data_IF_778265108129
#
_entry.id   IF_778265108129
#
_cell.length_a   1.000
_cell.length_b   1.000
_cell.length_c   1.000
_cell.angle_alpha   90.00
_cell.angle_beta   90.00
_cell.angle_gamma   90.00
#
_symmetry.space_group_name_H-M   'P 1'
#
loop_
_entity.id
_entity.type
_entity.pdbx_description
1 polymer ?
#
# COMPACT_ATOMS: atom_id res chain seq x y z
N UNK A 1 -14.85 13.77 10.96
CA UNK A 1 -13.77 13.01 11.16
C UNK A 1 -13.77 12.12 10.01
N UNK A 2 -12.39 12.19 9.18
CA UNK A 2 -12.26 11.04 8.69
C UNK A 2 -12.04 9.99 9.03
N UNK A 3 -12.12 8.60 9.02
CA UNK A 3 -11.53 7.38 9.52
C UNK A 3 -10.29 7.67 9.37
N UNK A 4 -9.45 7.64 10.27
CA UNK A 4 -7.98 6.74 10.73
C UNK A 4 -8.01 5.01 10.77
N UNK A 5 -7.88 4.65 9.31
CA UNK A 5 -8.14 3.82 8.88
C UNK A 5 -6.26 2.99 8.91
N UNK A 6 -6.19 1.87 9.91
CA UNK A 6 -4.85 1.36 10.36
C UNK A 6 -4.77 0.30 9.63
N UNK A 7 -4.39 -0.56 8.74
CA UNK A 7 -3.89 -1.54 7.64
C UNK A 7 -2.78 -2.05 8.37
N UNK A 8 -2.90 -3.65 8.65
CA UNK A 8 -1.77 -4.29 9.08
C UNK A 8 -1.23 -4.97 7.84
N UNK A 9 -0.16 -5.30 7.58
CA UNK A 9 0.33 -6.14 6.35
C UNK A 9 0.05 -7.97 6.51
N UNK A 10 -0.35 -7.89 7.45
CA UNK A 10 -1.14 -9.29 8.00
C UNK A 10 -2.66 -9.33 7.30
N UNK A 11 -3.71 -8.16 6.92
CA UNK A 11 -4.62 -8.79 6.49
C UNK A 11 -4.50 -7.78 4.87
N UNK A 12 -3.67 -7.58 4.85
CA UNK A 12 -3.33 -7.49 2.76
C UNK A 12 -2.73 -9.23 2.81
N UNK A 13 -2.18 -9.98 3.58
CA UNK A 13 -1.85 -11.34 3.34
C UNK A 13 -3.32 -12.43 3.61
N UNK A 14 -4.51 -11.95 4.41
CA UNK A 14 -5.64 -12.83 4.32
C UNK A 14 -6.32 -12.57 3.22
N UNK A 15 -6.57 -10.98 3.16
CA UNK A 15 -6.94 -11.58 1.36
C UNK A 15 -6.22 -12.35 0.29
N UNK A 16 -5.55 -12.91 0.49
CA UNK A 16 -4.95 -14.33 0.02
C UNK A 16 -3.35 -13.72 -0.67
N UNK A 17 -2.86 -12.60 -0.26
CA UNK A 17 -1.78 -12.03 -0.57
C UNK A 17 -0.29 -12.30 0.48
N UNK A 18 -0.34 -13.45 -0.09
CA UNK A 18 0.60 -14.15 1.03
C UNK A 18 2.65 -13.94 0.65
N UNK A 19 3.33 -13.97 2.11
CA UNK A 19 4.96 -14.00 1.30
C UNK A 19 5.13 -14.73 -0.08
N UNK A 20 4.40 -15.86 -0.17
CA UNK A 20 4.96 -17.15 -0.81
C UNK A 20 4.30 -16.83 -2.08
N UNK A 21 3.18 -15.95 -2.39
CA UNK A 21 2.08 -16.07 -3.72
C UNK A 21 3.21 -15.39 -4.66
N UNK A 22 3.42 -16.09 -5.67
CA UNK A 22 3.82 -15.91 -6.97
C UNK A 22 2.96 -15.16 -8.25
N UNK A 23 3.02 -14.28 -8.11
CA UNK A 23 1.97 -13.56 -8.75
C UNK A 23 2.55 -13.97 -10.41
N UNK A 24 2.21 -14.32 -11.44
CA UNK A 24 2.53 -14.69 -12.61
C UNK A 24 3.79 -13.67 -13.46
N UNK A 25 3.52 -12.38 -13.06
CA UNK A 25 4.32 -11.07 -13.57
C UNK A 25 5.09 -11.00 -12.57
N UNK A 26 6.77 -10.71 -12.77
CA UNK A 26 7.60 -9.49 -12.16
C UNK A 26 7.09 -8.18 -12.30
N UNK A 27 7.31 -7.80 -11.25
CA UNK A 27 6.35 -5.81 -10.82
C UNK A 27 5.21 -6.55 -10.27
N UNK A 28 4.36 -7.61 -10.44
CA UNK A 28 2.79 -6.87 -9.30
C UNK A 28 2.89 -6.24 -8.66
N UNK A 29 2.08 -5.34 -8.47
CA UNK A 29 1.66 -3.88 -7.94
C UNK A 29 0.20 -3.80 -7.68
N UNK A 30 0.25 -3.81 -5.88
CA UNK A 30 -1.34 -3.90 -5.73
C UNK A 30 -1.52 -1.92 -5.21
N UNK A 31 -2.62 -1.69 -5.95
CA UNK A 31 -2.89 -0.35 -5.84
C UNK A 31 -4.05 -0.06 -4.55
N UNK A 32 -3.94 0.92 -4.20
CA UNK A 32 -4.94 1.94 -3.17
C UNK A 32 -5.08 3.33 -4.01
N UNK A 33 -6.32 3.35 -3.87
CA UNK A 33 -6.68 4.71 -5.07
C UNK A 33 -7.45 5.38 -3.92
N UNK A 34 -7.34 6.90 -4.15
CA UNK A 34 -8.03 7.77 -3.54
C UNK A 34 -9.50 7.68 -2.89
N UNK A 35 -10.48 7.29 -3.77
CA UNK A 35 -11.55 6.39 -3.63
C UNK A 35 -11.57 5.38 -3.00
N UNK A 36 -11.36 4.27 -3.45
CA UNK A 36 -11.06 2.83 -2.53
C UNK A 36 -9.75 2.36 -1.40
N UNK A 37 -9.28 3.34 -0.70
CA UNK A 37 -8.00 3.49 -0.14
C UNK A 37 -7.74 2.25 0.95
N UNK A 38 -8.79 1.28 1.14
CA UNK A 38 -9.26 0.20 1.81
C UNK A 38 -9.56 -1.28 1.09
N UNK A 39 -9.44 -1.43 -0.19
CA UNK A 39 -9.94 -2.13 -1.03
C UNK A 39 -8.63 -2.19 -2.20
N UNK A 40 -7.92 -3.68 -2.31
CA UNK A 40 -6.69 -3.62 -2.85
C UNK A 40 -7.27 -3.76 -4.59
N UNK A 41 -6.89 -2.87 -5.81
CA UNK A 41 -7.12 -2.95 -6.37
C UNK A 41 -6.27 -3.55 -7.84
N UNK A 42 -6.52 -4.32 -8.36
CA UNK A 42 -5.98 -4.99 -9.45
C UNK A 42 -5.66 -4.87 -10.81
N UNK A 43 -6.66 -3.95 -11.27
CA UNK A 43 -7.20 -3.25 -12.52
C UNK A 43 -7.64 -1.97 -12.04
N UNK A 44 -5.89 -1.23 -12.69
CA UNK A 44 -6.33 0.84 -12.77
C UNK A 44 -6.87 0.72 -14.32
N UNK A 45 -7.90 1.50 -14.11
CA UNK A 45 -8.09 2.38 -15.35
C UNK A 45 -7.39 3.76 -15.14
N UNK A 46 -7.28 4.24 -16.51
CA UNK A 46 -6.15 5.79 -16.75
C UNK A 46 -6.77 6.73 -15.81
N UNK A 47 -8.16 6.91 -15.67
CA UNK A 47 -8.63 8.00 -14.63
C UNK A 47 -8.30 7.62 -13.32
N UNK A 48 -7.80 6.75 -12.59
CA UNK A 48 -7.96 6.50 -11.30
C UNK A 48 -6.57 6.89 -10.63
N UNK A 49 -7.17 7.85 -9.42
CA UNK A 49 -6.28 8.65 -8.70
C UNK A 49 -5.63 7.42 -8.05
N UNK A 50 -4.34 6.95 -8.17
CA UNK A 50 -3.62 5.92 -6.99
C UNK A 50 -3.04 6.97 -5.78
N UNK A 51 -3.35 6.26 -4.59
CA UNK A 51 -2.48 6.95 -3.44
C UNK A 51 -1.55 6.01 -3.02
N UNK A 52 -1.45 5.08 -2.73
CA UNK A 52 -0.93 3.78 -2.70
C UNK A 52 -0.41 2.26 -3.26
N UNK A 53 1.15 2.26 -3.28
CA UNK A 53 1.39 1.17 -4.35
C UNK A 53 1.56 0.02 -3.57
N UNK A 54 1.43 -1.05 -3.43
CA UNK A 54 2.09 -2.04 -2.71
C UNK A 54 3.31 -3.44 -3.66
N UNK A 55 4.27 -2.77 -3.95
CA UNK A 55 5.41 -3.90 -5.04
C UNK A 55 5.96 -4.93 -4.03
N UNK A 56 5.75 -6.02 -4.67
CA UNK A 56 7.03 -7.30 -4.63
C UNK A 56 7.80 -6.91 -5.46
N UNK A 57 9.21 -7.10 -4.84
CA UNK A 57 10.64 -7.16 -5.28
C UNK A 57 11.38 -8.15 -4.89
N UNK A 58 11.51 -8.98 -5.40
CA UNK A 58 12.94 -9.60 -5.17
C UNK A 58 12.21 -10.61 -4.00
N UNK A 59 12.23 -10.59 -2.53
CA UNK A 59 11.74 -11.47 -1.58
C UNK A 59 11.30 -10.31 -0.51
N UNK A 60 10.69 -8.79 -0.86
CA UNK A 60 10.69 -7.97 0.17
C UNK A 60 9.09 -7.18 -0.88
N UNK A 61 8.28 -7.05 0.51
CA UNK A 61 7.45 -6.34 0.02
C UNK A 61 7.92 -4.47 0.32
N UNK A 62 7.63 -3.32 -0.67
CA UNK A 62 7.45 -2.41 -0.85
C UNK A 62 6.39 -1.66 -0.82
N UNK A 63 6.20 -0.45 -0.02
CA UNK A 63 5.01 0.39 -0.20
C UNK A 63 5.75 1.74 -0.61
N UNK A 64 4.83 2.63 -1.72
CA UNK A 64 5.02 3.67 -2.16
C UNK A 64 3.86 4.53 -2.12
N UNK A 65 3.95 5.79 -1.29
CA UNK A 65 3.22 6.60 -1.22
C UNK A 65 3.17 7.32 -2.45
N UNK A 66 2.09 7.97 -3.42
CA UNK A 66 1.91 7.88 -4.81
C UNK A 66 1.08 9.18 -4.73
N UNK A 67 0.80 9.68 -3.35
CA UNK A 67 -0.02 11.01 -2.80
C UNK A 67 1.36 11.96 -2.32
N UNK A 68 0.77 13.45 -2.82
CA UNK A 68 1.17 14.28 -2.33
C UNK A 68 0.50 14.98 -1.13
N UNK A 69 -0.69 14.57 -1.24
CA UNK A 69 -2.29 15.12 -0.58
C UNK A 69 -2.23 13.86 0.75
N UNK A 70 -1.80 12.74 0.65
CA UNK A 70 -2.30 11.98 1.79
C UNK A 70 -1.15 11.47 2.07
N UNK A 71 -0.49 11.76 3.82
CA UNK A 71 0.39 11.23 4.36
C UNK A 71 -0.08 9.39 4.49
N UNK A 72 1.21 8.61 4.43
CA UNK A 72 1.41 7.43 5.05
C UNK A 72 2.65 7.39 6.01
N UNK A 73 2.23 5.97 6.99
CA UNK A 73 3.39 5.93 7.97
C UNK A 73 3.17 4.33 7.65
N UNK A 74 4.53 3.55 8.15
CA UNK A 74 4.78 2.22 8.50
C UNK A 74 5.33 2.07 9.89
N UNK A 75 5.13 1.92 10.99
CA UNK A 75 5.28 1.93 12.28
C UNK A 75 5.56 3.32 12.14
N UNK A 76 4.63 4.08 12.69
CA UNK A 76 5.17 5.70 12.57
C UNK A 76 6.05 6.66 12.29
N UNK A 77 6.52 5.87 11.23
CA UNK A 77 7.80 6.49 10.08
C UNK A 77 6.85 6.98 8.56
N UNK A 78 7.06 8.35 8.74
CA UNK A 78 6.49 8.97 7.43
C UNK A 78 7.13 7.86 5.96
N UNK A 79 6.46 7.57 4.74
CA UNK A 79 6.39 7.41 3.61
C UNK A 79 6.56 8.76 3.13
N UNK A 80 7.74 9.30 2.74
CA UNK A 80 7.83 10.35 1.48
C UNK A 80 6.70 10.41 0.39
N UNK A 81 6.14 11.39 0.07
CA UNK A 81 5.51 11.07 -1.43
C UNK A 81 7.34 10.87 -2.50
N UNK A 82 6.25 10.15 -3.27
CA UNK A 82 6.91 8.91 -4.10
C UNK A 82 8.40 8.55 -4.30
N UNK A 83 8.40 8.10 -2.35
CA UNK A 83 9.11 7.12 -2.20
C UNK A 83 8.67 5.79 -1.77
N UNK A 84 9.65 4.87 -1.60
CA UNK A 84 9.70 3.82 -1.42
C UNK A 84 10.54 3.00 0.18
N UNK A 85 9.27 2.41 0.37
CA UNK A 85 9.85 1.88 2.02
C UNK A 85 9.34 0.57 2.19
N UNK A 86 10.58 -0.31 2.64
CA UNK A 86 10.58 -1.82 2.31
C UNK A 86 9.64 -2.32 4.00
N UNK A 87 8.71 -2.84 3.46
CA UNK A 87 7.51 -3.74 4.72
C UNK A 87 8.12 -4.76 5.35
N UNK A 88 8.14 -5.01 6.49
CA UNK A 88 8.09 -6.45 7.22
C UNK A 88 7.24 -7.17 7.73
N UNK A 89 7.00 -8.48 7.88
CA UNK A 89 6.17 -9.13 8.31
C UNK A 89 5.47 -8.28 9.96
N UNK A 90 4.53 -7.83 9.99
CA UNK A 90 3.80 -7.12 11.34
C UNK A 90 3.76 -5.84 11.36
N UNK A 91 4.20 -5.21 9.86
CA UNK A 91 4.32 -3.49 10.36
C UNK A 91 2.66 -2.84 9.90
N UNK A 92 2.90 -1.97 10.98
CA UNK A 92 1.30 -1.14 10.72
C UNK A 92 1.70 -0.22 9.73
N UNK A 93 0.80 -0.30 8.96
CA UNK A 93 0.74 0.96 7.84
C UNK A 93 -0.40 1.49 8.21
N UNK A 94 -0.42 2.65 8.21
CA UNK A 94 -1.57 4.01 8.63
C UNK A 94 -1.80 4.97 7.34
N UNK A 95 -2.70 5.37 6.88
CA UNK A 95 -2.94 6.11 5.89
C UNK A 95 -3.92 7.05 5.61
N UNK A 96 -4.06 8.16 5.10
CA UNK A 96 -5.07 8.98 5.08
C UNK A 96 -5.43 10.18 6.71
N UNK A 97 -4.16 10.13 7.34
CA UNK A 97 -3.39 10.97 7.96
C UNK A 97 -3.53 12.40 6.93
N UNK A 98 -5.01 13.18 6.83
CA UNK A 98 -4.82 14.93 6.88
C UNK A 98 -3.72 15.19 7.38
N UNK A 99 -3.00 15.98 6.58
CA UNK A 99 -2.18 17.08 7.04
C UNK A 99 -3.03 18.40 8.61
#
# INVERSE_FOLDING_TARGET
>A
MKPNITWGLQKIQAHGIADNTIYATEGTQIIFTVTSPWIPVFKVNDDVKIALTLTRHEEAWWIINQSTEYCCTVNDQIVEPHHRMRLNEGDLIEWGLSS
#
